data_IF_163205832989
#
_entry.id   IF_163205832989
#
_cell.length_a   1.000
_cell.length_b   1.000
_cell.length_c   1.000
_cell.angle_alpha   90.00
_cell.angle_beta   90.00
_cell.angle_gamma   90.00
#
_symmetry.space_group_name_H-M   'P 1'
#
loop_
_entity.id
_entity.type
_entity.pdbx_description
1 polymer ?
#
# COMPACT_ATOMS: atom_id res chain seq x y z
N UNK A 1 -16.02 -6.39 10.70
CA UNK A 1 -15.42 -6.13 9.36
C UNK A 1 -14.64 -5.28 9.16
N UNK A 2 -15.52 -3.70 9.84
CA UNK A 2 -15.40 -2.39 9.22
C UNK A 2 -13.42 -2.30 9.64
N UNK A 3 -13.34 -3.06 11.44
CA UNK A 3 -12.63 -2.65 11.93
C UNK A 3 -11.02 -3.35 11.28
N UNK A 4 -11.58 -4.13 10.96
CA UNK A 4 -10.71 -5.22 10.11
C UNK A 4 -9.77 -4.56 8.56
N UNK A 5 -11.22 -3.73 7.77
CA UNK A 5 -10.50 -3.38 6.75
C UNK A 5 -10.04 -2.04 7.08
N UNK A 6 -10.29 -1.73 8.31
CA UNK A 6 -9.10 0.17 8.64
C UNK A 6 -8.22 -0.69 9.26
N UNK A 7 -8.03 -1.57 9.78
CA UNK A 7 -6.44 -2.17 9.87
C UNK A 7 -5.69 -2.64 8.90
N UNK A 8 -6.47 -3.56 8.10
CA UNK A 8 -5.71 -3.93 6.66
C UNK A 8 -5.42 -2.43 6.45
N UNK A 9 -6.13 -1.23 6.09
CA UNK A 9 -5.37 0.14 5.18
C UNK A 9 -4.29 0.49 6.01
N UNK A 10 -4.10 0.50 6.40
CA UNK A 10 -3.22 1.22 7.71
C UNK A 10 -2.30 0.34 7.53
N UNK A 11 -2.16 -0.82 7.65
CA UNK A 11 -0.77 -1.75 7.55
C UNK A 11 -0.44 -1.79 6.23
N UNK A 12 -1.34 -1.67 5.20
CA UNK A 12 -0.32 -1.02 3.71
C UNK A 12 0.03 -0.02 3.76
N UNK A 13 -0.85 1.09 4.13
CA UNK A 13 -0.18 2.58 4.10
C UNK A 13 1.47 2.24 4.98
N UNK A 14 1.66 1.31 5.71
CA UNK A 14 2.78 1.50 6.40
C UNK A 14 3.79 0.77 6.21
N UNK A 15 3.80 -0.08 5.14
CA UNK A 15 4.26 -0.95 4.01
C UNK A 15 4.53 -0.29 2.81
N UNK A 16 3.53 0.75 2.34
CA UNK A 16 4.51 1.43 1.25
C UNK A 16 5.48 2.56 2.15
N UNK A 17 4.98 3.04 3.04
CA UNK A 17 6.00 4.00 3.67
C UNK A 17 7.98 3.13 4.01
N UNK A 18 7.32 1.82 4.58
CA UNK A 18 8.58 1.24 4.69
C UNK A 18 9.14 1.08 3.33
N UNK A 19 8.72 0.88 2.45
CA UNK A 19 9.29 1.02 1.25
C UNK A 19 9.80 1.79 0.36
N UNK A 20 9.34 2.82 0.87
CA UNK A 20 10.02 4.28 0.22
C UNK A 20 11.27 4.26 1.29
N UNK A 21 11.05 4.40 2.44
CA UNK A 21 12.55 4.32 3.33
C UNK A 21 13.49 3.60 2.45
N UNK A 22 13.27 2.14 2.40
CA UNK A 22 14.22 1.14 2.01
C UNK A 22 14.93 1.82 0.85
N UNK A 23 14.00 1.82 -0.33
CA UNK A 23 14.26 2.77 -1.29
C UNK A 23 15.54 4.03 -1.61
N UNK A 24 15.24 4.88 -0.33
CA UNK A 24 15.80 6.32 0.24
C UNK A 24 17.42 5.76 0.60
N UNK A 25 17.19 4.32 1.43
CA UNK A 25 18.38 3.70 1.71
C UNK A 25 19.42 3.00 0.91
N UNK A 26 19.01 2.49 -0.38
CA UNK A 26 19.19 2.09 -1.57
C UNK A 26 19.47 2.62 -2.85
N UNK A 27 19.24 3.60 -2.75
CA UNK A 27 19.11 4.43 -4.36
C UNK A 27 20.19 4.85 -4.87
N UNK A 28 21.55 4.40 -4.33
CA UNK A 28 22.71 4.02 -5.13
C UNK A 28 22.75 2.85 -6.02
N UNK A 29 22.11 1.39 -5.36
CA UNK A 29 22.48 0.36 -6.20
C UNK A 29 21.05 0.07 -6.77
N UNK A 30 19.75 0.45 -6.50
CA UNK A 30 18.73 0.24 -7.15
C UNK A 30 17.55 1.85 -7.82
N UNK A 31 17.94 1.16 -8.88
CA UNK A 31 16.82 1.63 -10.21
C UNK A 31 15.88 1.02 -9.96
N UNK A 32 14.24 1.63 -9.57
CA UNK A 32 13.04 0.79 -9.53
C UNK A 32 12.93 -0.33 -10.35
N UNK A 33 13.05 -1.63 -9.22
CA UNK A 33 13.00 -2.79 -9.53
C UNK A 33 11.75 -3.22 -10.45
N UNK A 34 10.89 -3.52 -11.49
CA UNK A 34 9.90 -3.94 -12.72
C UNK A 34 8.74 -4.53 -10.85
N UNK A 35 9.82 -5.42 -10.34
CA UNK A 35 8.92 -6.31 -9.16
C UNK A 35 8.34 -5.07 -8.17
N UNK A 36 9.16 -4.32 -7.43
CA UNK A 36 8.79 -3.05 -6.45
C UNK A 36 8.00 -2.04 -7.06
N UNK A 37 8.17 -1.69 -8.58
CA UNK A 37 6.49 -1.02 -8.77
C UNK A 37 5.63 -1.95 -9.23
N UNK A 38 5.60 -3.03 -9.36
CA UNK A 38 4.91 -3.66 -9.65
C UNK A 38 3.75 -3.86 -8.20
N UNK A 39 4.39 -4.03 -7.45
CA UNK A 39 4.29 -4.27 -5.53
C UNK A 39 3.21 -3.44 -4.87
N UNK A 40 4.31 -1.90 -5.62
CA UNK A 40 3.25 -0.86 -5.11
C UNK A 40 2.08 -0.70 -5.33
N UNK A 41 1.58 -1.12 -7.21
CA UNK A 41 0.59 -0.54 -7.76
C UNK A 41 -0.33 -1.56 -7.29
N UNK A 42 -0.19 -2.99 -6.78
CA UNK A 42 -0.81 -3.80 -6.44
C UNK A 42 -1.59 -3.16 -5.01
N UNK A 43 -0.63 -2.62 -4.30
CA UNK A 43 -1.05 -2.33 -2.93
C UNK A 43 -1.84 -1.29 -2.91
N UNK A 44 -1.66 -0.01 -4.07
CA UNK A 44 -2.62 0.91 -4.45
C UNK A 44 -3.69 0.58 -4.58
N UNK A 45 -3.84 -0.44 -5.86
CA UNK A 45 -5.23 -1.28 -6.13
C UNK A 45 -5.82 -1.86 -4.80
N UNK A 46 -5.35 -3.10 -3.93
CA UNK A 46 -5.80 -2.89 -2.47
C UNK A 46 -6.66 -1.76 -2.16
N UNK A 47 -5.84 -0.95 -1.56
CA UNK A 47 -6.30 0.02 -0.76
C UNK A 47 -7.71 0.81 -1.54
N UNK A 48 -7.37 0.95 -3.03
CA UNK A 48 -8.50 1.87 -3.59
C UNK A 48 -9.55 0.48 -3.53
N UNK A 49 -9.41 -0.32 -3.41
CA UNK A 49 -10.64 -1.19 -3.39
C UNK A 49 -11.21 -1.62 -2.00
N UNK A 50 -10.28 -1.15 -0.59
CA UNK A 50 -11.01 -0.96 0.72
C UNK A 50 -11.60 -0.05 0.62
N UNK A 51 -11.38 1.11 0.21
CA UNK A 51 -11.91 2.48 0.47
C UNK A 51 -13.67 2.55 -0.28
N UNK A 52 -13.72 1.28 -1.17
CA UNK A 52 -15.00 1.46 -2.01
C UNK A 52 -15.35 0.48 -0.84
N UNK A 53 -15.04 -0.39 -0.52
CA UNK A 53 -16.09 -1.27 0.77
C UNK A 53 -16.24 -0.41 1.92
N UNK A 54 -15.34 0.23 2.45
CA UNK A 54 -15.64 1.10 3.91
C UNK A 54 -17.11 2.11 3.22
N UNK A 55 -16.91 2.85 2.32
CA UNK A 55 -17.79 4.00 1.31
C UNK A 55 -19.15 3.18 1.20
N UNK A 56 -19.26 1.58 0.66
CA UNK A 56 -20.79 1.18 0.52
C UNK A 56 -21.02 0.76 2.07
N UNK A 57 -20.23 0.95 3.03
CA UNK A 57 -21.03 0.61 4.47
C UNK A 57 -21.19 1.79 5.71
N UNK A 58 -21.03 2.73 4.81
CA UNK A 58 -20.74 4.15 5.60
C UNK A 58 -22.54 4.80 5.30
N UNK A 59 -23.30 4.31 4.55
CA UNK A 59 -24.71 4.08 4.14
C UNK A 59 -25.87 3.35 3.89
#
# INVERSE_FOLDING_TARGET
MTDYLKARKLHLNGTIAGMAGVKKLYARANKDTKVETLTIDAIKAELDFIDLQLKRKDG
#
